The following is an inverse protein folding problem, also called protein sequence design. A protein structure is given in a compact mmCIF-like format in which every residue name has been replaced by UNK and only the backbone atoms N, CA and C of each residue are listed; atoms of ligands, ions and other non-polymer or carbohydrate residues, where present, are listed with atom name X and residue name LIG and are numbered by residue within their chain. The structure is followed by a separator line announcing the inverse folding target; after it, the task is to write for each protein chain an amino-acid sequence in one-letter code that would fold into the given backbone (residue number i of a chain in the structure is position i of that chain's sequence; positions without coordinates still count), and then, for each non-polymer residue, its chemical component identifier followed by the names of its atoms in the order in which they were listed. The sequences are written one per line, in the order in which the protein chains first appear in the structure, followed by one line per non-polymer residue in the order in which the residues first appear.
data_IF_126678150410
#
_entry.id   IF_126678150410
#
_cell.length_a   1.000
_cell.length_b   1.000
_cell.length_c   1.000
_cell.angle_alpha   90.00
_cell.angle_beta   90.00
_cell.angle_gamma   90.00
#
_symmetry.space_group_name_H-M   'P 1'
#
loop_
_entity.id
_entity.type
_entity.pdbx_description
1 polymer ?
#
# COMPACT_ATOMS: atom_id res chain seq x y z
N UNK A 1 -17.53 8.59 -43.88
CA UNK A 1 -17.28 7.86 -42.34
C UNK A 1 -16.55 6.70 -43.02
N UNK A 2 -15.01 7.38 -42.46
CA UNK A 2 -14.07 5.96 -42.29
C UNK A 2 -13.56 5.98 -41.14
N UNK A 3 -13.77 5.22 -40.11
CA UNK A 3 -12.92 5.59 -38.74
C UNK A 3 -11.51 4.70 -38.91
N UNK A 4 -10.39 5.44 -38.71
CA UNK A 4 -8.89 5.32 -38.73
C UNK A 4 -8.57 4.35 -38.13
N UNK A 5 -8.10 2.98 -38.76
CA UNK A 5 -7.41 1.91 -38.33
C UNK A 5 -5.52 2.36 -37.87
N UNK A 6 -5.58 3.51 -37.49
CA UNK A 6 -4.09 4.25 -37.04
C UNK A 6 -3.99 4.26 -35.30
N UNK A 7 -4.72 3.28 -34.54
CA UNK A 7 -4.83 3.31 -33.24
C UNK A 7 -4.56 2.26 -32.49
N UNK A 8 -4.27 1.35 -33.25
CA UNK A 8 -3.87 -0.19 -32.88
C UNK A 8 -2.15 -0.30 -32.53
N UNK A 9 -1.48 -0.05 -33.52
CA UNK A 9 -0.01 0.13 -33.77
C UNK A 9 0.91 0.63 -32.41
N UNK A 10 0.70 1.57 -31.61
CA UNK A 10 1.25 1.81 -30.84
C UNK A 10 1.24 1.13 -29.73
N UNK A 11 0.19 0.12 -28.82
CA UNK A 11 0.15 -1.08 -28.11
C UNK A 11 0.78 -2.15 -28.25
N UNK A 12 1.14 -2.28 -29.87
CA UNK A 12 2.07 -3.73 -29.87
C UNK A 12 3.70 -3.69 -29.69
N UNK A 13 4.36 -2.00 -29.12
CA UNK A 13 5.38 -1.70 -29.48
C UNK A 13 5.10 -1.48 -27.92
N UNK A 14 4.46 -1.42 -26.90
CA UNK A 14 4.61 -1.46 -25.31
C UNK A 14 5.42 -3.11 -24.70
N UNK A 15 4.50 -3.83 -25.33
CA UNK A 15 4.38 -5.36 -25.51
C UNK A 15 5.24 -6.00 -25.42
N UNK A 16 6.46 -5.60 -26.51
CA UNK A 16 8.42 -5.95 -26.58
C UNK A 16 9.09 -5.70 -25.18
N UNK A 17 9.21 -4.47 -24.90
CA UNK A 17 9.58 -3.86 -23.56
C UNK A 17 9.39 -4.66 -22.54
N UNK A 18 8.34 -4.61 -21.68
CA UNK A 18 7.93 -5.30 -20.78
C UNK A 18 8.40 -7.10 -20.61
N UNK A 19 8.06 -7.60 -21.62
CA UNK A 19 8.78 -9.05 -21.81
C UNK A 19 10.35 -9.47 -21.76
N UNK A 20 11.00 -8.30 -21.77
CA UNK A 20 12.49 -8.08 -21.86
C UNK A 20 13.05 -8.52 -20.05
N UNK A 21 11.96 -7.63 -18.94
CA UNK A 21 11.97 -7.88 -17.75
C UNK A 21 11.56 -8.65 -17.25
N UNK A 22 10.65 -9.59 -17.88
CA UNK A 22 10.27 -11.05 -17.09
C UNK A 22 10.63 -12.10 -17.42
N UNK A 23 11.71 -12.46 -17.89
CA UNK A 23 12.94 -13.49 -18.11
C UNK A 23 13.69 -13.46 -17.10
N UNK A 24 14.23 -12.42 -15.41
CA UNK A 24 14.58 -12.88 -14.62
C UNK A 24 13.65 -13.94 -13.49
N UNK A 25 14.39 -14.59 -13.36
CA UNK A 25 13.75 -15.99 -12.53
C UNK A 25 12.81 -16.25 -12.15
N UNK A 26 11.62 -16.85 -12.25
CA UNK A 26 10.71 -16.90 -11.22
C UNK A 26 10.84 -18.15 -10.19
N UNK A 27 11.55 -18.75 -10.02
CA UNK A 27 12.60 -19.34 -9.18
C UNK A 27 12.76 -18.21 -7.96
N UNK A 28 12.63 -16.77 -8.00
CA UNK A 28 13.29 -16.43 -7.12
C UNK A 28 12.42 -15.45 -6.38
N UNK A 29 10.85 -15.66 -7.09
CA UNK A 29 9.74 -15.55 -6.24
C UNK A 29 8.69 -17.06 -5.83
N UNK A 30 9.34 -17.95 -6.14
CA UNK A 30 8.30 -19.35 -5.33
C UNK A 30 9.32 -19.04 -3.91
N UNK A 31 8.52 -18.86 -3.23
CA UNK A 31 8.63 -19.62 -1.34
C UNK A 31 8.50 -20.70 -2.03
N UNK A 32 9.45 -21.76 -0.92
CA UNK A 32 9.19 -23.23 -0.86
C UNK A 32 7.94 -23.87 -1.08
N UNK A 33 7.68 -24.76 -1.72
CA UNK A 33 6.36 -25.16 -1.96
C UNK A 33 5.54 -25.94 -1.01
N UNK A 34 5.97 -25.97 0.52
CA UNK A 34 6.28 -27.05 0.95
C UNK A 34 4.89 -26.13 2.26
N UNK A 35 5.21 -25.49 2.29
CA UNK A 35 4.06 -23.93 3.45
C UNK A 35 2.67 -23.63 2.80
N UNK A 36 1.38 -24.09 2.86
CA UNK A 36 0.29 -23.39 2.37
C UNK A 36 0.45 -22.41 2.65
N UNK A 37 -0.39 -21.36 1.42
CA UNK A 37 0.11 -19.65 1.88
C UNK A 37 -1.29 -19.03 2.34
N UNK A 38 -2.09 -20.40 2.93
CA UNK A 38 -3.33 -20.43 3.73
C UNK A 38 -3.49 -20.75 4.89
N UNK A 39 -2.19 -21.24 5.47
CA UNK A 39 -2.59 -21.95 7.09
C UNK A 39 -2.85 -21.58 7.83
N UNK A 40 -3.46 -20.21 8.20
CA UNK A 40 -3.97 -19.08 9.18
C UNK A 40 -5.12 -18.93 8.64
N UNK A 41 -5.71 -19.03 7.61
CA UNK A 41 -7.10 -18.96 7.19
C UNK A 41 -8.05 -20.46 7.57
N UNK A 42 -7.26 -21.22 7.84
CA UNK A 42 -8.06 -22.36 7.80
C UNK A 42 -8.93 -22.96 8.87
N UNK A 43 -8.21 -21.68 9.90
CA UNK A 43 -9.67 -21.93 11.46
C UNK A 43 -10.30 -20.48 11.22
N UNK A 44 -10.24 -19.49 10.25
CA UNK A 44 -11.15 -18.69 10.10
C UNK A 44 -12.31 -19.23 10.12
N UNK A 45 -13.61 -18.13 10.64
CA UNK A 45 -14.64 -18.08 9.96
C UNK A 45 -15.18 -17.24 8.86
N UNK A 46 -16.00 -16.97 8.64
CA UNK A 46 -16.14 -15.77 7.02
C UNK A 46 -16.73 -14.46 8.14
N UNK A 47 -17.40 -14.54 9.43
CA UNK A 47 -16.93 -13.04 10.24
C UNK A 47 -16.03 -12.85 10.47
N UNK A 48 -14.69 -13.25 10.85
CA UNK A 48 -13.72 -12.99 10.81
C UNK A 48 -12.96 -12.28 9.52
N UNK A 49 -13.07 -12.96 8.43
CA UNK A 49 -12.38 -12.61 7.31
C UNK A 49 -13.34 -11.39 7.05
N UNK A 50 -14.60 -11.02 7.15
CA UNK A 50 -15.49 -9.76 7.10
C UNK A 50 -14.60 -8.45 7.57
N UNK A 51 -14.29 -8.68 9.27
CA UNK A 51 -13.89 -8.26 9.96
C UNK A 51 -12.48 -7.72 9.52
N UNK A 52 -11.41 -8.93 9.26
CA UNK A 52 -10.01 -8.41 8.98
C UNK A 52 -10.29 -7.47 7.38
N UNK A 53 -11.24 -7.88 6.72
CA UNK A 53 -11.37 -6.68 5.32
C UNK A 53 -11.69 -5.47 6.09
N UNK A 54 -12.63 -5.36 6.44
CA UNK A 54 -12.46 -3.99 7.18
C UNK A 54 -11.29 -3.44 7.84
N UNK A 55 -11.07 -4.14 8.83
CA UNK A 55 -9.47 -3.66 9.36
C UNK A 55 -8.89 -3.43 8.58
N UNK A 56 -8.42 -4.29 7.37
CA UNK A 56 -7.54 -3.82 6.18
C UNK A 56 -8.10 -2.44 5.12
N UNK A 57 -9.51 -2.65 5.13
CA UNK A 57 -10.05 -1.24 4.21
C UNK A 57 -9.65 -0.13 5.03
N UNK A 58 -10.32 0.07 6.39
CA UNK A 58 -10.51 1.18 6.68
C UNK A 58 -9.01 1.50 7.64
N UNK A 59 -7.94 0.87 7.72
CA UNK A 59 -6.66 1.26 8.14
C UNK A 59 -5.59 1.41 6.77
N UNK A 60 -5.41 0.68 6.05
CA UNK A 60 -4.55 0.50 4.55
C UNK A 60 -4.29 2.23 3.81
N UNK A 61 -5.04 3.09 3.43
CA UNK A 61 -5.30 4.71 2.91
C UNK A 61 -4.64 5.55 4.44
N UNK A 62 -5.63 5.46 5.80
CA UNK A 62 -5.25 6.06 6.58
C UNK A 62 -3.91 5.87 6.98
N UNK A 63 -3.25 7.29 7.78
CA UNK A 63 -1.40 7.37 8.29
C UNK A 63 -1.54 6.52 9.40
N UNK A 64 -2.05 5.23 9.31
CA UNK A 64 -2.09 4.29 11.21
C UNK A 64 -1.46 3.37 10.50
N UNK A 65 -1.39 2.98 9.71
CA UNK A 65 -0.73 1.57 9.34
C UNK A 65 -1.24 0.05 9.63
N UNK A 66 -1.78 -0.07 8.25
CA UNK A 66 -3.18 -1.72 8.07
C UNK A 66 -2.23 -2.74 8.61
N UNK A 67 -0.47 -3.20 8.16
CA UNK A 67 0.10 -4.39 8.39
C UNK A 67 -0.01 -4.04 10.43
N UNK A 68 0.30 -3.18 11.10
CA UNK A 68 0.43 -2.86 12.05
C UNK A 68 -1.08 -3.77 12.86
N UNK A 69 -2.33 -3.50 12.27
CA UNK A 69 -3.44 -3.17 13.07
C UNK A 69 -3.82 -4.50 12.50
N UNK A 70 -3.78 -5.34 11.12
CA UNK A 70 -3.55 -6.90 10.97
C UNK A 70 -2.92 -8.06 11.81
N UNK A 71 -2.39 -7.48 12.27
CA UNK A 71 -1.00 -8.12 13.43
C UNK A 71 -1.66 -7.68 14.56
N UNK A 72 -1.85 -7.07 15.29
CA UNK A 72 -2.24 -6.43 16.69
C UNK A 72 -3.67 -6.97 17.01
N UNK A 73 -4.59 -6.48 16.13
CA UNK A 73 -6.19 -6.96 16.40
C UNK A 73 -6.39 -8.12 16.54
N UNK A 74 -6.11 -9.08 15.44
CA UNK A 74 -6.57 -10.59 15.55
C UNK A 74 -6.25 -11.12 17.20
N UNK A 75 -4.84 -10.40 17.35
CA UNK A 75 -4.07 -11.78 18.79
C UNK A 75 -4.80 -10.71 19.47
N UNK A 76 -5.05 -9.37 19.86
CA UNK A 76 -5.75 -8.72 21.15
C UNK A 76 -7.01 -9.58 20.78
N UNK A 77 -8.02 -10.03 19.76
CA UNK A 77 -9.12 -11.04 20.28
C UNK A 77 -9.34 -12.33 20.36
N UNK A 78 -7.80 -12.99 20.40
CA UNK A 78 -7.52 -14.48 20.66
C UNK A 78 -8.08 -15.35 19.83
N UNK A 79 -7.61 -14.82 18.18
CA UNK A 79 -8.01 -15.27 17.17
C UNK A 79 -6.73 -15.80 16.07
N UNK A 80 -5.71 -15.29 17.15
CA UNK A 80 -4.17 -15.78 16.47
C UNK A 80 -3.68 -14.78 15.60
N UNK A 81 -2.60 -15.06 14.60
CA UNK A 81 -2.17 -14.47 13.21
C UNK A 81 -3.16 -14.92 12.08
N UNK A 82 -3.53 -14.04 11.49
CA UNK A 82 -4.44 -14.48 10.56
C UNK A 82 -3.35 -15.43 9.00
N UNK A 83 -2.10 -14.37 9.20
CA UNK A 83 -0.77 -14.79 8.41
C UNK A 83 -0.37 -14.25 7.07
N UNK A 84 0.30 -14.12 7.02
CA UNK A 84 1.02 -13.00 5.45
C UNK A 84 -0.13 -13.09 4.33
N UNK A 85 -0.13 -14.01 4.10
CA UNK A 85 -1.21 -14.74 2.86
C UNK A 85 -2.32 -14.10 2.59
N UNK A 86 -3.42 -14.74 4.01
CA UNK A 86 -5.03 -13.56 4.18
C UNK A 86 -4.77 -12.15 4.03
N UNK A 87 -3.49 -11.60 4.82
CA UNK A 87 -3.52 -10.39 4.83
C UNK A 87 -3.42 -9.90 3.60
N UNK A 88 -2.40 -10.44 2.71
CA UNK A 88 -1.72 -9.85 1.01
C UNK A 88 -2.85 -10.05 0.21
N UNK A 89 -3.80 -11.07 0.78
CA UNK A 89 -4.84 -11.66 -0.36
C UNK A 89 -6.13 -10.67 -0.11
N UNK A 90 -6.81 -9.78 1.13
CA UNK A 90 -7.59 -9.27 1.60
C UNK A 90 -6.95 -7.55 0.67
N UNK A 91 -5.70 -7.65 0.67
CA UNK A 91 -5.21 -6.24 0.02
C UNK A 91 -5.89 -5.88 -1.21
N UNK A 92 -6.19 -7.09 -2.15
CA UNK A 92 -6.51 -7.01 -3.23
C UNK A 92 -7.91 -6.42 -3.23
N UNK A 93 -8.41 -6.41 -2.57
CA UNK A 93 -9.61 -5.92 -2.30
C UNK A 93 -9.57 -3.77 -2.14
N UNK A 94 -8.25 -3.39 -1.32
CA UNK A 94 -7.76 -2.30 -1.34
C UNK A 94 -7.18 -1.84 -2.27
N UNK A 95 -6.43 -2.44 -3.12
CA UNK A 95 -5.84 -1.85 -4.68
C UNK A 95 -7.38 -2.08 -5.47
N UNK A 96 -8.08 -3.12 -5.60
CA UNK A 96 -9.58 -2.95 -6.20
C UNK A 96 -9.85 -1.38 -6.19
N UNK A 97 -10.14 -0.94 -4.64
CA UNK A 97 -10.87 0.44 -4.84
C UNK A 97 -9.82 1.53 -4.77
N UNK A 98 -8.87 1.35 -4.54
CA UNK A 98 -8.03 2.56 -4.86
C UNK A 98 -7.92 3.25 -6.51
N UNK A 99 -7.90 2.02 -7.22
CA UNK A 99 -7.77 2.09 -8.95
C UNK A 99 -9.19 2.98 -9.18
N UNK A 100 -10.26 1.93 -8.40
CA UNK A 100 -11.83 2.49 -8.76
C UNK A 100 -11.96 4.08 -8.74
N UNK A 101 -11.47 4.80 -7.06
CA UNK A 101 -11.96 5.85 -6.79
C UNK A 101 -10.52 6.67 -7.61
N UNK A 102 -9.46 6.53 -7.59
CA UNK A 102 -8.62 7.70 -8.90
C UNK A 102 -8.48 7.28 -10.02
N UNK A 103 -9.51 6.39 -10.60
CA UNK A 103 -9.53 6.42 -12.15
C UNK A 103 -9.63 7.73 -13.11
N UNK A 104 -10.07 8.17 -13.00
CA UNK A 104 -10.13 9.74 -13.15
C UNK A 104 -9.04 10.48 -13.35
N UNK A 105 -8.19 10.43 -12.11
CA UNK A 105 -7.09 11.28 -11.97
C UNK A 105 -5.81 10.14 -12.95
N UNK A 106 -6.04 9.06 -12.69
CA UNK A 106 -4.90 8.04 -13.41
C UNK A 106 -5.02 7.60 -14.85
N UNK A 107 -6.24 7.66 -15.65
CA UNK A 107 -6.88 8.01 -16.99
C UNK A 107 -6.16 9.75 -17.03
N UNK A 108 -6.08 10.96 -16.36
CA UNK A 108 -5.91 12.21 -16.73
C UNK A 108 -4.11 12.00 -17.09
N UNK A 109 -3.85 11.38 -16.05
CA UNK A 109 -1.82 11.86 -15.73
C UNK A 109 -1.35 10.76 -16.87
N UNK A 110 -2.19 9.65 -17.33
CA UNK A 110 -1.30 8.56 -18.18
C UNK A 110 -1.68 9.12 -19.65
N UNK A 111 -3.08 9.53 -19.91
CA UNK A 111 -3.59 10.45 -21.38
C UNK A 111 -2.19 11.62 -21.80
N UNK A 112 -2.51 12.63 -20.90
CA UNK A 112 -1.91 13.76 -20.87
C UNK A 112 0.29 13.29 -20.49
N UNK A 113 0.69 12.64 -20.06
CA UNK A 113 1.82 12.30 -20.09
C UNK A 113 1.86 11.30 -21.64
N UNK A 114 1.31 10.94 -22.30
CA UNK A 114 1.25 10.35 -23.62
C UNK A 114 1.55 11.34 -25.04
N UNK A 115 0.55 11.99 -24.22
CA UNK A 115 0.49 13.31 -25.34
C UNK A 115 1.61 14.40 -25.11
N UNK A 116 1.87 14.58 -23.81
CA UNK A 116 2.99 15.44 -23.69
C UNK A 116 4.55 14.59 -24.36
N UNK A 117 4.36 13.19 -24.73
CA UNK A 117 5.86 12.58 -25.08
C UNK A 117 5.13 12.49 -26.43
N UNK A 118 4.28 12.36 -27.25
CA UNK A 118 4.27 12.53 -28.71
C UNK A 118 4.31 14.12 -28.77
N UNK A 119 3.98 15.06 -28.28
CA UNK A 119 4.23 16.61 -28.55
C UNK A 119 6.01 17.04 -28.51
N UNK A 120 6.39 16.06 -28.14
CA UNK A 120 8.25 16.43 -27.16
C UNK A 120 8.02 17.84 -26.17
N UNK A 121 6.92 17.86 -25.83
CA UNK A 121 6.16 18.46 -24.13
C UNK A 121 6.65 18.39 -22.69
N UNK A 122 7.98 18.00 -22.26
CA UNK A 122 8.33 17.92 -20.71
C UNK A 122 8.26 18.42 -20.28
N UNK A 123 7.53 19.85 -19.93
CA UNK A 123 7.36 20.51 -19.01
C UNK A 123 6.00 20.14 -18.70
N UNK A 124 5.28 19.55 -19.22
CA UNK A 124 3.68 19.41 -19.15
C UNK A 124 3.52 18.53 -17.96
N UNK A 125 2.89 19.05 -16.59
CA UNK A 125 2.61 18.69 -15.66
C UNK A 125 1.88 17.23 -15.33
N UNK A 126 1.32 17.08 -16.31
CA UNK A 126 1.01 15.78 -16.15
C UNK A 126 2.25 14.42 -16.40
N UNK A 127 2.56 15.18 -17.34
CA UNK A 127 4.11 14.12 -17.76
C UNK A 127 5.05 14.19 -16.62
N UNK A 128 5.40 15.02 -15.83
CA UNK A 128 6.25 15.67 -15.07
C UNK A 128 5.53 14.92 -13.67
N UNK A 129 4.58 14.69 -13.43
CA UNK A 129 3.47 13.90 -12.00
C UNK A 129 3.80 12.36 -12.82
N UNK A 130 3.73 11.68 -13.84
CA UNK A 130 3.57 10.65 -13.97
C UNK A 130 5.19 10.56 -13.81
N UNK A 131 6.00 10.72 -14.46
CA UNK A 131 7.12 10.44 -14.30
C UNK A 131 8.08 10.64 -13.05
N UNK A 132 7.47 11.40 -11.93
CA UNK A 132 7.28 11.59 -10.53
C UNK A 132 7.27 10.11 -9.93
N UNK A 133 6.16 9.49 -10.22
CA UNK A 133 5.37 8.09 -9.75
C UNK A 133 5.95 6.96 -10.63
N UNK A 134 6.66 6.95 -11.15
CA UNK A 134 7.36 6.26 -12.02
C UNK A 134 8.62 6.11 -11.49
N UNK A 135 9.24 6.65 -11.01
CA UNK A 135 11.24 6.89 -10.75
C UNK A 135 10.91 7.15 -9.30
N UNK A 136 9.63 7.50 -8.46
CA UNK A 136 9.47 7.48 -6.54
C UNK A 136 9.24 5.89 -6.59
N UNK A 137 8.59 5.49 -7.20
CA UNK A 137 8.60 3.97 -7.12
C UNK A 137 9.70 3.04 -6.93
N UNK A 138 10.43 3.40 -7.51
CA UNK A 138 11.68 2.61 -7.78
C UNK A 138 12.56 2.28 -6.05
N UNK A 139 12.36 3.19 -5.43
CA UNK A 139 12.98 2.96 -3.90
C UNK A 139 12.97 2.22 -3.65
N UNK A 140 10.87 1.84 -3.31
CA UNK A 140 10.46 1.20 -2.42
C UNK A 140 10.58 -0.65 -3.32
N UNK A 141 10.74 -0.31 -4.21
CA UNK A 141 10.61 -1.61 -5.35
C UNK A 141 11.88 -2.14 -5.29
N UNK A 142 13.33 -1.45 -5.12
CA UNK A 142 14.19 -2.02 -4.98
C UNK A 142 14.35 -2.54 -3.33
N UNK A 143 14.54 -1.63 -3.22
CA UNK A 143 14.60 -2.35 -1.48
C UNK A 143 14.11 -3.11 -0.66
N UNK A 144 12.51 -3.19 -1.33
CA UNK A 144 11.89 -4.52 -1.00
C UNK A 144 12.40 -6.16 -1.50
N UNK A 145 13.08 -5.86 -2.95
CA UNK A 145 13.61 -7.04 -3.62
C UNK A 145 14.70 -7.14 -2.44
N UNK A 146 15.80 -6.05 -2.14
CA UNK A 146 16.52 -6.49 -1.23
C UNK A 146 16.79 -6.90 -0.39
N UNK A 147 15.72 -6.57 0.53
CA UNK A 147 14.96 -7.55 1.74
C UNK A 147 14.64 -8.65 1.60
N UNK A 148 14.40 -8.86 0.51
CA UNK A 148 13.59 -10.67 0.58
C UNK A 148 15.00 -11.25 -0.07
N UNK A 149 15.62 -10.85 -0.79
CA UNK A 149 16.91 -11.69 -1.43
C UNK A 149 18.34 -11.67 -0.51
N UNK A 150 17.80 -10.47 0.48
CA UNK A 150 19.36 -10.83 1.72
C UNK A 150 18.94 -10.75 2.89
N UNK A 151 17.47 -10.13 3.84
CA UNK A 151 17.63 -10.20 4.63
C UNK A 151 16.10 -10.90 5.35
N UNK A 152 15.71 -11.36 4.26
CA UNK A 152 14.47 -12.21 4.64
C UNK A 152 14.10 -13.10 5.89
N UNK A 153 15.27 -13.57 6.58
CA UNK A 153 15.43 -14.09 7.67
C UNK A 153 15.27 -13.19 8.69
N UNK A 154 16.30 -11.98 8.85
CA UNK A 154 16.16 -10.44 10.01
C UNK A 154 14.88 -10.20 9.99
N UNK A 155 14.44 -10.28 8.29
CA UNK A 155 13.28 -9.29 8.21
C UNK A 155 12.11 -9.99 9.28
N UNK A 156 11.71 -10.91 8.95
CA UNK A 156 10.62 -12.16 9.16
C UNK A 156 10.80 -12.12 11.08
N UNK A 157 12.20 -12.49 11.45
CA UNK A 157 12.17 -12.50 13.01
C UNK A 157 12.47 -11.56 13.76
N UNK A 158 12.85 -10.29 13.05
CA UNK A 158 13.17 -9.10 14.16
C UNK A 158 12.52 -7.88 13.54
N UNK A 159 12.22 -7.45 12.55
CA UNK A 159 11.63 -6.38 11.85
C UNK A 159 10.05 -6.67 12.03
N UNK A 160 9.51 -7.28 11.73
CA UNK A 160 7.89 -7.65 12.28
C UNK A 160 7.55 -7.98 13.64
N UNK A 161 8.64 -7.77 14.32
CA UNK A 161 8.29 -7.99 16.21
C UNK A 161 7.37 -6.81 16.13
N UNK A 162 6.13 -7.66 17.22
CA UNK A 162 5.36 -6.16 17.63
C UNK A 162 6.00 -4.92 18.46
N UNK A 163 7.15 -5.21 18.72
CA UNK A 163 8.07 -4.48 19.95
C UNK A 163 8.22 -3.19 18.74
N UNK A 164 9.06 -3.47 17.67
CA UNK A 164 9.44 -3.19 16.18
C UNK A 164 7.87 -2.27 16.19
N UNK A 165 7.34 -2.58 15.32
CA UNK A 165 5.88 -2.25 14.81
C UNK A 165 5.16 -1.00 15.65
N UNK A 166 5.34 -1.05 17.22
CA UNK A 166 5.19 0.04 18.39
C UNK A 166 5.89 1.19 18.21
N UNK A 167 7.27 0.90 18.54
CA UNK A 167 7.95 2.02 18.26
C UNK A 167 8.22 2.85 16.97
N UNK A 168 7.73 2.04 16.04
CA UNK A 168 8.05 2.31 14.64
C UNK A 168 6.56 3.03 14.74
N UNK A 169 5.24 3.25 14.83
CA UNK A 169 4.38 3.42 14.97
C UNK A 169 4.36 4.91 15.50
N UNK A 170 5.04 5.35 16.56
CA UNK A 170 5.16 6.03 17.68
C UNK A 170 6.09 6.92 16.99
N UNK A 171 7.03 6.85 16.52
CA UNK A 171 8.44 7.47 15.77
C UNK A 171 7.73 8.59 14.80
N UNK A 172 6.75 7.42 13.81
CA UNK A 172 6.52 8.15 12.79
C UNK A 172 4.96 9.03 13.02
N UNK A 173 4.16 8.66 14.09
CA UNK A 173 3.22 9.39 14.99
C UNK A 173 3.77 10.64 15.00
N UNK A 174 4.69 10.36 15.99
CA UNK A 174 5.74 12.13 16.15
C UNK A 174 6.36 12.43 14.92
N UNK A 175 6.88 12.32 13.60
CA UNK A 175 6.99 12.35 12.31
C UNK A 175 6.40 13.29 11.50
N UNK A 176 4.92 12.29 11.53
CA UNK A 176 3.50 13.33 11.41
C UNK A 176 3.29 14.54 12.02
N UNK A 177 3.24 14.51 13.44
CA UNK A 177 2.78 15.69 14.17
C UNK A 177 4.00 16.65 13.67
N UNK A 178 4.54 16.84 13.60
CA UNK A 178 6.14 17.44 13.59
C UNK A 178 5.93 18.16 11.72
N UNK A 179 5.76 17.23 11.22
CA UNK A 179 5.47 17.52 9.63
C UNK A 179 3.95 18.77 9.79
N UNK A 180 3.03 18.58 10.25
CA UNK A 180 1.73 18.88 10.69
C UNK A 180 2.32 20.17 11.42
N UNK A 181 3.30 20.81 12.13
CA UNK A 181 3.75 22.02 12.79
C UNK A 181 4.16 22.99 11.56
N UNK A 182 5.60 22.21 10.84
CA UNK A 182 6.42 22.82 10.26
C UNK A 182 6.12 22.68 8.53
N UNK A 183 5.23 22.48 8.26
CA UNK A 183 4.72 22.37 6.65
C UNK A 183 3.97 23.22 6.70
N UNK A 184 4.22 24.36 5.53
CA UNK A 184 4.19 25.81 4.89
C UNK A 184 2.57 25.66 4.35
N UNK A 185 2.35 24.14 3.54
CA UNK A 185 0.93 23.64 2.98
C UNK A 185 -0.19 25.35 1.63
N UNK A 186 1.23 25.61 1.34
CA UNK A 186 0.95 26.45 0.64
C UNK A 186 1.40 25.76 -1.51
N UNK A 187 1.36 24.72 -1.14
CA UNK A 187 1.39 23.58 -2.76
C UNK A 187 0.34 22.82 -2.53
N UNK A 188 -0.58 23.19 -4.19
CA UNK A 188 -1.73 22.52 -4.31
C UNK A 188 -1.47 21.25 -5.34
N UNK A 189 -2.38 21.04 -5.75
CA UNK A 189 -1.93 19.64 -6.91
C UNK A 189 -1.13 20.18 -8.20
N UNK A 190 -1.29 21.38 -8.77
CA UNK A 190 -0.85 21.72 -9.84
C UNK A 190 0.86 22.22 -9.66
N UNK A 191 0.86 22.57 -8.37
CA UNK A 191 2.21 22.92 -8.21
C UNK A 191 2.70 21.56 -7.39
N UNK A 192 2.71 20.56 -7.92
CA UNK A 192 3.28 18.88 -7.60
C UNK A 192 4.56 19.36 -9.08
N UNK A 193 5.58 18.57 -8.60
CA UNK A 193 6.96 18.49 -9.50
C UNK A 193 7.42 17.13 -9.65
N UNK A 194 8.09 17.19 -10.72
CA UNK A 194 8.90 15.73 -10.41
C UNK A 194 9.32 15.24 -9.02
N UNK A 195 10.08 16.55 -8.34
CA UNK A 195 10.98 15.86 -7.37
C UNK A 195 10.10 15.61 -5.95
N UNK A 196 8.64 16.49 -6.17
CA UNK A 196 7.75 15.50 -5.02
C UNK A 196 7.91 14.07 -4.91
N UNK A 197 7.39 13.29 -6.79
CA UNK A 197 7.13 12.42 -6.57
C UNK A 197 8.64 11.64 -6.07
N UNK A 198 9.88 11.81 -6.28
CA UNK A 198 11.23 11.15 -6.22
C UNK A 198 11.02 11.41 -4.79
N UNK A 199 11.06 11.84 -4.02
CA UNK A 199 11.08 12.62 -2.67
C UNK A 199 10.21 11.88 -1.57
N UNK A 200 8.71 11.96 -2.12
CA UNK A 200 7.78 11.08 -1.46
C UNK A 200 7.79 9.28 -2.12
N UNK A 201 8.71 9.06 -2.92
CA UNK A 201 8.82 7.32 -3.72
C UNK A 201 9.51 7.13 -2.47
N UNK A 202 10.87 8.24 -2.33
CA UNK A 202 11.86 7.98 -0.89
C UNK A 202 11.30 7.21 0.38
N UNK A 203 10.55 8.56 0.78
CA UNK A 203 9.60 8.23 2.06
C UNK A 203 9.19 6.93 1.78
N UNK A 204 8.34 7.05 0.84
CA UNK A 204 7.38 5.70 0.44
C UNK A 204 8.03 4.30 0.98
N UNK A 205 9.52 3.58 0.68
CA UNK A 205 10.51 2.96 1.22
C UNK A 205 10.27 2.79 2.58
N UNK A 206 10.52 3.54 3.50
CA UNK A 206 9.98 3.40 5.11
C UNK A 206 9.08 2.53 5.42
N UNK A 207 7.77 2.39 4.31
CA UNK A 207 6.47 1.60 5.04
C UNK A 207 7.08 -0.10 4.65
N UNK A 208 8.50 -0.54 4.11
CA UNK A 208 8.64 -1.90 4.33
C UNK A 208 8.73 -2.34 5.78
N UNK A 209 9.23 -0.93 6.53
CA UNK A 209 9.21 -1.60 8.55
C UNK A 209 7.95 -1.18 8.73
N UNK A 210 7.57 -2.31 9.15
CA UNK A 210 6.16 -2.77 9.73
C UNK A 210 5.29 -1.66 10.95
N UNK A 211 4.22 -1.18 10.91
CA UNK A 211 4.16 0.05 11.43
C UNK A 211 4.19 1.60 10.75
N UNK A 212 5.02 1.21 10.18
CA UNK A 212 5.51 2.66 9.50
C UNK A 212 4.52 3.66 8.51
N UNK A 213 3.96 2.66 8.22
CA UNK A 213 2.81 3.33 7.07
C UNK A 213 3.18 3.68 5.62
N UNK A 214 2.63 3.04 4.95
CA UNK A 214 3.18 3.80 3.34
C UNK A 214 2.09 5.02 3.60
N UNK A 215 1.11 5.11 3.42
CA UNK A 215 0.14 6.34 3.25
C UNK A 215 0.99 7.73 4.35
N UNK A 216 1.05 6.76 5.75
CA UNK A 216 1.93 7.71 6.61
C UNK A 216 2.86 8.37 6.10
N UNK A 217 4.10 7.97 5.82
CA UNK A 217 5.46 8.28 5.46
C UNK A 217 5.19 9.30 4.58
N UNK A 218 4.40 8.90 2.67
CA UNK A 218 4.58 9.60 2.02
C UNK A 218 3.70 11.13 2.53
N UNK A 219 2.47 11.07 2.95
CA UNK A 219 2.00 11.91 3.58
C UNK A 219 2.65 13.10 4.11
N UNK A 220 3.35 12.76 5.65
CA UNK A 220 4.17 13.21 6.09
C UNK A 220 5.71 14.16 5.58
N UNK A 221 6.09 13.60 4.52
CA UNK A 221 6.81 13.88 3.39
C UNK A 221 6.39 14.77 2.39
N UNK A 222 4.69 15.08 2.43
CA UNK A 222 4.31 15.72 1.27
C UNK A 222 3.99 17.14 1.95
N UNK A 223 3.88 16.84 3.40
CA UNK A 223 3.75 18.13 4.16
C UNK A 223 5.03 19.00 4.73
N UNK A 224 5.94 18.30 4.82
CA UNK A 224 7.63 18.79 5.06
C UNK A 224 7.51 19.53 3.72
N UNK A 225 7.70 18.80 2.77
CA UNK A 225 7.44 19.70 1.29
C UNK A 225 6.33 20.85 1.51
N UNK A 226 6.08 21.09 2.37
CA UNK A 226 4.72 22.11 1.77
C UNK A 226 3.61 22.13 0.99
N UNK A 227 3.35 20.81 0.27
CA UNK A 227 2.29 20.49 0.26
C UNK A 227 0.95 20.79 1.10
N UNK A 228 -0.12 21.23 0.20
CA UNK A 228 -1.46 21.21 1.07
C UNK A 228 -1.92 19.54 1.59
N UNK A 229 -2.45 19.67 2.37
CA UNK A 229 -2.66 18.04 3.40
C UNK A 229 -3.78 17.20 2.04
N UNK A 230 -4.68 17.48 1.66
CA UNK A 230 -5.75 17.10 0.54
C UNK A 230 -4.44 16.62 -0.28
N UNK A 231 -3.70 17.57 -1.19
CA UNK A 231 -3.05 17.56 -2.03
C UNK A 231 -1.65 16.24 -1.69
N UNK A 232 -1.09 16.25 -0.68
CA UNK A 232 -0.48 15.31 -0.19
C UNK A 232 -0.97 13.79 -0.03
N UNK A 233 -2.29 13.76 0.60
CA UNK A 233 -2.65 12.96 0.35
C UNK A 233 -3.26 12.09 -1.11
N UNK A 234 -3.27 12.59 -1.59
CA UNK A 234 -4.20 12.14 -2.71
C UNK A 234 -2.97 11.82 -4.42
N UNK A 235 -1.62 12.40 -3.94
CA UNK A 235 -0.72 12.16 -4.65
C UNK A 235 -0.29 11.01 -3.88
N UNK A 236 -0.08 10.94 -2.81
CA UNK A 236 0.73 9.58 -1.86
C UNK A 236 -0.51 8.23 -2.29
N UNK A 237 -1.15 8.27 -2.49
CA UNK A 237 -2.37 7.11 -3.44
C UNK A 237 -2.03 6.70 -4.72
N UNK A 238 -2.08 7.86 -5.24
CA UNK A 238 -1.48 8.01 -6.79
C UNK A 238 0.39 7.26 -7.22
N UNK A 239 1.29 7.87 -6.19
CA UNK A 239 2.28 7.49 -6.23
C UNK A 239 1.98 6.05 -5.42
N UNK A 240 1.50 5.58 -4.33
CA UNK A 240 0.78 4.40 -4.09
C UNK A 240 0.49 2.76 -4.90
N UNK A 241 0.03 3.42 -6.18
CA UNK A 241 -0.90 2.51 -6.30
C UNK A 241 0.51 1.87 -7.67
N UNK A 242 1.61 2.03 -8.21
CA UNK A 242 2.42 0.82 -8.55
C UNK A 242 2.69 -0.40 -8.03
N UNK A 243 3.07 0.50 -6.47
CA UNK A 243 3.92 -0.03 -5.68
C UNK A 243 3.07 -1.74 -5.00
N UNK A 244 1.94 -0.64 -4.92
CA UNK A 244 0.55 -2.05 -4.46
C UNK A 244 0.16 -2.67 -5.43
N UNK A 245 0.28 -2.44 -6.65
CA UNK A 245 -0.22 -3.16 -7.47
C UNK A 245 0.93 -3.65 -8.17
N UNK A 246 1.75 -3.47 -7.94
CA UNK A 246 3.40 -4.84 -8.22
C UNK A 246 3.02 -5.86 -6.94
N UNK A 247 2.81 -5.51 -6.09
CA UNK A 247 2.45 -6.58 -4.69
C UNK A 247 1.68 -7.26 -4.92
N UNK A 248 0.49 -6.65 -4.93
CA UNK A 248 -1.37 -7.50 -5.55
C UNK A 248 -0.93 -8.35 -6.59
N UNK A 249 0.05 -8.16 -6.91
CA UNK A 249 -0.23 -8.90 -8.84
C UNK A 249 0.76 -10.13 -8.42
N UNK A 250 1.91 -9.89 -7.58
CA UNK A 250 2.39 -11.02 -6.98
C UNK A 250 1.21 -12.27 -6.40
N UNK A 251 0.66 -11.57 -5.34
CA UNK A 251 -0.14 -11.88 -4.24
C UNK A 251 -1.01 -13.08 -5.35
N UNK A 252 -2.00 -12.48 -5.97
CA UNK A 252 -2.83 -12.69 -7.40
C UNK A 252 -2.29 -13.93 -7.70
N UNK A 253 -1.13 -13.72 -8.23
CA UNK A 253 -0.75 -15.11 -8.93
C UNK A 253 0.20 -16.23 -8.12
N UNK A 254 0.05 -15.99 -6.63
CA UNK A 254 0.66 -17.21 -5.44
C UNK A 254 -0.90 -17.51 -5.38
N UNK A 255 -1.88 -17.02 -5.36
CA UNK A 255 -3.25 -17.42 -5.07
C UNK A 255 -3.99 -18.05 -6.03
N UNK A 256 -3.88 -17.76 -7.21
CA UNK A 256 -4.07 -18.54 -8.61
C UNK A 256 -3.36 -19.76 -8.21
N UNK A 257 -2.75 -20.07 -7.78
CA UNK A 257 -1.40 -21.53 -8.17
C UNK A 257 -2.19 -22.08 -7.09
N UNK A 258 -2.77 -21.11 -6.17
CA UNK A 258 -2.92 -22.49 -4.55
C UNK A 258 -4.68 -22.58 -5.15
N UNK A 259 -5.18 -22.09 -6.09
CA UNK A 259 -6.61 -22.90 -6.32
C UNK A 259 -6.09 -23.16 -7.41
N UNK A 260 -5.17 -23.18 -8.42
CA UNK A 260 -5.40 -24.65 -9.27
C UNK A 260 -4.87 -25.47 -9.01
N UNK A 261 -3.54 -25.88 -7.51
CA UNK A 261 -3.38 -26.72 -6.75
C UNK A 261 -4.20 -27.52 -6.02
N UNK A 262 -5.84 -26.61 -5.64
CA UNK A 262 -6.59 -27.61 -4.51
C UNK A 262 -6.20 -27.20 -3.15
N UNK A 263 -5.78 -26.37 -3.09
CA UNK A 263 -4.91 -25.33 -1.29
C UNK A 263 -5.83 -25.44 -1.04
N UNK A 264 -6.82 -23.98 -1.23
CA UNK A 264 -7.37 -24.14 -0.35
C UNK A 264 -8.94 -24.83 -0.66
N UNK A 265 -9.36 -24.75 0.64
CA UNK A 265 -10.97 -25.25 1.38
C UNK A 265 -12.00 -24.39 0.89
N UNK A 266 -13.31 -24.91 0.32
CA UNK A 266 -14.36 -24.66 0.12
C UNK A 266 -14.80 -23.11 0.94
N UNK A 267 -14.50 -23.39 2.05
CA UNK A 267 -14.81 -22.41 3.82
C UNK A 267 -13.59 -21.63 3.57
N UNK A 268 -12.45 -21.78 3.37
CA UNK A 268 -11.77 -20.53 3.47
C UNK A 268 -11.30 -20.03 2.01
N UNK A 269 -12.06 -20.31 0.93
CA UNK A 269 -12.62 -19.62 -0.35
C UNK A 269 -12.94 -18.59 0.07
N UNK A 270 -14.62 -19.06 0.65
CA UNK A 270 -15.90 -17.99 1.24
C UNK A 270 -15.75 -16.62 2.03
N UNK A 271 -14.31 -17.59 3.17
CA UNK A 271 -14.07 -16.50 3.70
C UNK A 271 -12.93 -15.13 3.32
N UNK A 272 -12.11 -15.66 2.34
CA UNK A 272 -11.18 -14.89 1.49
C UNK A 272 -12.05 -13.71 0.79
N UNK A 273 -12.48 -14.21 -0.25
CA UNK A 273 -13.95 -13.61 -1.13
C UNK A 273 -14.08 -12.64 -0.14
N UNK A 274 -15.02 -12.70 1.15
CA UNK A 274 -16.02 -12.18 1.55
C UNK A 274 -14.75 -10.56 2.51
N UNK A 275 -13.40 -11.52 3.27
CA UNK A 275 -12.46 -10.61 3.07
C UNK A 275 -11.91 -9.66 2.33
N UNK A 276 -11.84 -9.94 1.18
CA UNK A 276 -11.69 -9.14 -0.18
C UNK A 276 -12.61 -8.03 -0.39
N UNK A 277 -13.78 -8.24 -0.60
CA UNK A 277 -15.08 -7.83 -0.86
C UNK A 277 -14.98 -6.87 0.41
N UNK A 278 -15.36 -6.96 1.46
CA UNK A 278 -15.57 -6.16 2.99
C UNK A 278 -14.02 -5.05 2.73
N UNK A 279 -13.13 -5.60 2.52
CA UNK A 279 -11.71 -4.67 2.02
C UNK A 279 -11.54 -3.61 1.07
N UNK A 280 -12.81 -4.18 0.04
CA UNK A 280 -12.70 -3.19 -1.38
C UNK A 280 -13.58 -2.05 -0.55
N UNK A 281 -14.82 -2.28 -0.32
CA UNK A 281 -15.61 -1.16 0.09
C UNK A 281 -15.40 -0.77 1.45
N UNK A 282 -14.68 -0.68 2.28
CA UNK A 282 -14.16 0.04 3.31
C UNK A 282 -12.88 0.98 3.18
N UNK A 283 -11.97 0.24 2.13
CA UNK A 283 -11.36 1.04 1.39
C UNK A 283 -11.63 2.19 0.63
N UNK A 284 -12.67 1.93 -0.12
CA UNK A 284 -13.06 3.11 -0.65
C UNK A 284 -13.96 4.28 0.25
N UNK A 285 -14.57 3.54 1.23
CA UNK A 285 -15.19 4.78 2.14
C UNK A 285 -14.14 4.91 2.98
N UNK A 286 -12.88 5.00 2.96
CA UNK A 286 -11.58 5.09 3.73
C UNK A 286 -11.15 6.20 3.35
N UNK A 287 -11.09 6.02 2.28
CA UNK A 287 -9.95 7.03 1.38
C UNK A 287 -11.31 8.39 0.57
N UNK A 288 -12.35 8.20 0.92
CA UNK A 288 -13.37 9.11 0.22
C UNK A 288 -13.11 9.92 1.60
N UNK A 289 -13.38 9.49 2.77
CA UNK A 289 -13.54 10.19 4.00
C UNK A 289 -12.20 10.91 4.37
N UNK A 290 -11.31 10.48 3.81
CA UNK A 290 -10.05 11.18 4.25
C UNK A 290 -9.44 11.92 3.50
N UNK A 291 -10.07 12.18 2.18
CA UNK A 291 -9.89 13.26 1.16
C UNK A 291 -10.79 14.49 1.86
N UNK A 292 -11.55 14.20 1.80
CA UNK A 292 -13.08 14.99 2.04
C UNK A 292 -12.04 15.57 3.62
N UNK A 293 -11.81 14.57 4.69
CA UNK A 293 -11.36 14.83 5.89
C UNK A 293 -10.10 16.04 5.82
N UNK A 294 -9.13 15.70 5.21
CA UNK A 294 -8.26 16.23 5.17
C UNK A 294 -8.04 17.99 4.22
N UNK A 295 -9.20 18.31 3.57
CA UNK A 295 -9.84 19.62 2.85
C UNK A 295 -9.65 20.24 4.32
N UNK A 296 -10.49 20.01 4.96
CA UNK A 296 -10.54 21.22 6.18
C UNK A 296 -10.05 20.96 7.49
N UNK A 297 -9.62 19.60 7.69
CA UNK A 297 -9.07 18.67 9.38
C UNK A 297 -7.53 19.04 8.77
N UNK A 298 -7.43 19.10 10.43
CA UNK A 298 -5.12 18.66 10.57
C UNK A 298 -5.19 17.36 10.98
N UNK A 299 -4.06 16.78 10.66
CA UNK A 299 -3.50 15.39 10.81
C UNK A 299 -3.43 15.07 12.21
N UNK A 300 -3.62 15.77 13.00
CA UNK A 300 -3.26 15.68 14.76
C UNK A 300 -4.55 14.27 14.90
N UNK A 301 -5.77 13.83 14.21
CA UNK A 301 -6.35 13.08 15.07
C UNK A 301 -5.17 11.42 14.46
N UNK A 302 -4.60 11.14 13.19
CA UNK A 302 -3.52 10.62 13.10
C UNK A 302 -2.35 10.22 14.33
N UNK A 303 -1.81 11.84 14.41
CA UNK A 303 -0.73 11.43 15.33
C UNK A 303 -1.08 10.63 16.48
N UNK A 304 -2.17 11.07 17.36
CA UNK A 304 -2.65 10.65 18.36
C UNK A 304 -3.17 9.17 18.89
N UNK A 305 -3.97 9.34 17.59
CA UNK A 305 -3.80 7.23 17.40
C UNK A 305 -2.52 6.72 17.29
N UNK A 306 -1.82 7.14 16.58
CA UNK A 306 -0.80 5.99 16.51
C UNK A 306 0.19 6.44 17.30
N UNK A 307 0.03 7.49 18.69
CA UNK A 307 0.78 7.33 19.61
C UNK A 307 0.09 6.27 20.49
N UNK A 308 -1.29 6.52 20.73
CA UNK A 308 -2.17 5.61 21.64
C UNK A 308 -1.66 4.60 21.19
N UNK A 309 -1.94 4.22 20.33
CA UNK A 309 -1.84 2.87 19.70
C UNK A 309 -0.59 1.87 20.27
N UNK A 310 0.52 2.71 19.60
CA UNK A 310 1.98 2.16 19.72
C UNK A 310 2.26 2.07 21.18
N UNK A 311 2.12 2.87 22.13
CA UNK A 311 1.92 2.59 23.78
C UNK A 311 0.95 1.34 24.12
N UNK A 312 -0.19 1.87 23.68
CA UNK A 312 -1.05 0.35 24.20
C UNK A 312 -0.32 -0.94 23.66
N UNK A 313 0.31 -1.06 22.64
CA UNK A 313 0.87 -2.38 22.26
C UNK A 313 2.08 -2.90 23.08
N UNK A 314 2.97 -1.88 23.29
CA UNK A 314 4.34 -1.68 24.50
C UNK A 314 3.40 -1.98 25.85
N UNK A 315 2.76 -1.56 26.07
CA UNK A 315 1.90 -2.26 27.67
C UNK A 315 1.78 -3.28 27.47
N UNK A 316 0.90 -3.84 25.94
CA UNK A 316 0.51 -5.01 26.35
C UNK A 316 1.67 -6.24 26.01
N UNK A 317 2.75 -5.86 25.57
CA UNK A 317 4.27 -6.57 26.15
C UNK A 317 4.61 -6.62 26.97
N UNK A 318 4.41 -5.34 27.63
CA UNK A 318 5.27 -5.45 29.35
C UNK A 318 4.37 -6.03 30.09
N UNK A 319 3.10 -6.46 30.21
CA UNK A 319 2.06 -7.04 30.85
C UNK A 319 2.13 -8.39 30.52
N UNK A 320 2.68 -8.77 29.51
CA UNK A 320 2.17 -10.66 28.50
C UNK A 320 1.18 -10.79 28.08
N UNK A 321 -0.07 -9.96 28.10
CA UNK A 321 -1.01 -9.64 27.34
C UNK A 321 -0.76 -9.86 25.82
N UNK A 322 0.47 -9.21 25.07
CA UNK A 322 1.20 -9.62 23.94
C UNK A 322 2.04 -10.41 24.04
N UNK A 323 2.56 -11.23 22.77
CA UNK A 323 3.37 -11.86 22.95
C UNK A 323 4.32 -11.05 21.25
N UNK A 324 5.47 -10.72 21.67
CA UNK A 324 6.37 -10.41 20.57
C UNK A 324 6.55 -11.46 19.28
N UNK A 325 5.61 -11.68 18.97
CA UNK A 325 6.24 -12.63 17.65
C UNK A 325 5.86 -12.18 16.22
#
# INVERSE_FOLDING_TARGET
MAVSKRLLFPLLMLGSGVLSVATFPLKVLSQDASTPVVSGASQMNVWQGIFLGFVQGATEFLPISSTAHLKAVPVALGWGDPGSAFSAAIQLGSIAAVLWYFWGDLTRVLSGAWIAIARKNYQDTDFRIALGIAIGTLPIVFLGLLVKIVFEEFYENVVRGMGVIAVVSIVMGLLLGLAEMKGTRQRNFDKLTMGDGILMGCAQALALVPGASRSGSTLTAGLFMGLERETAARFSFLLGIPAIGLSGLVELVGLLKDLSEGRIANSEMLTLIAGIISSAIFSYLAIAWLVKFLKTRSTWVFVWYRLIFGIAILAGLSFGILENA
#
